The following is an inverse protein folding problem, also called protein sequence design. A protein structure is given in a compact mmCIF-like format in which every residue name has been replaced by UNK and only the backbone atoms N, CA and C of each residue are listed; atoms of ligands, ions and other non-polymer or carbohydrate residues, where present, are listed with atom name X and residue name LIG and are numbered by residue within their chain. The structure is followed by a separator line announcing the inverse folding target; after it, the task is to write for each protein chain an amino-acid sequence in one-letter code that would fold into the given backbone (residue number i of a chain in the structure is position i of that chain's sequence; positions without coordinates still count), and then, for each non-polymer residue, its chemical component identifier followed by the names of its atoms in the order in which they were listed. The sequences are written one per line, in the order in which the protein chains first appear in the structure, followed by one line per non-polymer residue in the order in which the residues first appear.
data_IF_243933807211
#
_entry.id   IF_243933807211
#
_cell.length_a   1.000
_cell.length_b   1.000
_cell.length_c   1.000
_cell.angle_alpha   90.00
_cell.angle_beta   90.00
_cell.angle_gamma   90.00
#
_symmetry.space_group_name_H-M   'P 1'
#
loop_
_entity.id
_entity.type
_entity.pdbx_description
1 polymer ?
#
# COMPACT_ATOMS: atom_id res chain seq x y z
N UNK A 1 -2.92 -17.93 -25.55
CA UNK A 1 -3.46 -17.96 -24.46
C UNK A 1 -2.87 -17.12 -23.27
N UNK A 2 -1.73 -17.57 -22.71
CA UNK A 2 -1.35 -16.61 -21.40
C UNK A 2 -0.96 -15.36 -21.80
N UNK A 3 -0.78 -14.74 -22.87
CA UNK A 3 -0.55 -13.35 -23.31
C UNK A 3 -1.45 -12.48 -23.30
N UNK A 4 -3.13 -13.06 -23.77
CA UNK A 4 -4.24 -12.64 -23.38
C UNK A 4 -4.42 -12.36 -22.38
N UNK A 5 -4.68 -13.36 -21.06
CA UNK A 5 -4.85 -12.96 -19.81
C UNK A 5 -4.00 -11.93 -19.06
N UNK A 6 -2.34 -12.08 -19.62
CA UNK A 6 -1.74 -11.45 -18.62
C UNK A 6 -2.21 -9.72 -19.26
N UNK A 7 -2.61 -9.45 -20.51
CA UNK A 7 -3.21 -8.22 -20.97
C UNK A 7 -4.53 -7.92 -20.30
N UNK A 8 -5.33 -8.88 -19.56
CA UNK A 8 -6.35 -8.51 -19.06
C UNK A 8 -6.46 -8.08 -17.63
N UNK A 9 -5.72 -8.27 -16.58
CA UNK A 9 -5.38 -8.26 -15.17
C UNK A 9 -4.27 -8.23 -14.71
N UNK A 10 -3.82 -7.39 -13.44
CA UNK A 10 -3.06 -7.19 -12.74
C UNK A 10 -2.73 -8.99 -11.88
N UNK A 11 -1.54 -9.88 -12.24
CA UNK A 11 -1.68 -11.16 -11.29
C UNK A 11 -0.36 -11.48 -11.90
N UNK A 12 0.08 -11.68 -10.97
CA UNK A 12 1.63 -12.70 -10.55
C UNK A 12 1.67 -13.78 -11.34
N UNK A 13 2.93 -14.64 -12.33
CA UNK A 13 2.96 -15.15 -12.94
C UNK A 13 2.50 -16.77 -12.28
N UNK A 14 2.69 -16.69 -11.10
CA UNK A 14 2.10 -17.25 -9.90
C UNK A 14 0.54 -18.14 -10.51
N UNK A 15 -0.20 -17.01 -10.11
CA UNK A 15 -1.50 -17.37 -10.44
C UNK A 15 -2.21 -17.22 -11.85
N UNK A 16 -1.40 -16.89 -13.06
CA UNK A 16 -1.60 -17.13 -14.06
C UNK A 16 -1.36 -18.67 -14.41
N UNK A 17 -0.19 -19.20 -13.88
CA UNK A 17 -0.11 -20.73 -14.07
C UNK A 17 -1.36 -21.80 -13.21
N UNK A 18 -1.36 -21.44 -11.92
CA UNK A 18 -2.45 -22.17 -11.23
C UNK A 18 -4.16 -21.77 -12.14
N UNK A 19 -4.36 -20.50 -12.92
CA UNK A 19 -5.36 -20.35 -13.87
C UNK A 19 -5.60 -20.96 -14.50
N UNK A 20 -4.60 -20.87 -15.61
CA UNK A 20 -4.50 -21.78 -16.86
C UNK A 20 -3.87 -23.53 -16.43
N UNK A 21 -3.76 -23.87 -15.38
CA UNK A 21 -3.31 -25.12 -15.14
C UNK A 21 -2.10 -26.01 -15.86
N UNK A 22 -0.79 -24.83 -16.11
CA UNK A 22 0.22 -24.79 -16.80
C UNK A 22 0.30 -25.77 -15.91
N UNK A 23 1.77 -27.38 -17.09
CA UNK A 23 2.70 -28.45 -16.50
C UNK A 23 3.64 -27.41 -16.32
N UNK A 24 3.98 -26.15 -16.83
CA UNK A 24 5.20 -25.80 -16.94
C UNK A 24 5.54 -25.05 -15.69
N UNK A 25 7.04 -24.13 -15.44
CA UNK A 25 7.40 -23.79 -14.24
C UNK A 25 6.75 -22.49 -14.78
N UNK A 26 7.24 -22.02 -13.22
CA UNK A 26 6.49 -20.20 -13.70
C UNK A 26 7.72 -19.36 -13.91
N UNK A 27 8.85 -20.00 -14.14
CA UNK A 27 10.09 -19.05 -14.43
C UNK A 27 9.85 -18.67 -16.32
N UNK A 28 9.20 -20.19 -16.71
CA UNK A 28 9.17 -20.48 -17.69
C UNK A 28 7.79 -19.62 -18.71
N UNK A 29 6.57 -19.35 -17.29
CA UNK A 29 5.32 -18.38 -17.96
C UNK A 29 5.81 -17.24 -17.77
N UNK A 30 7.35 -16.86 -16.80
CA UNK A 30 7.35 -15.21 -16.74
C UNK A 30 8.53 -14.96 -18.05
N UNK A 31 9.27 -15.75 -18.25
CA UNK A 31 10.12 -15.55 -19.46
C UNK A 31 9.09 -15.48 -20.71
N UNK A 32 8.36 -16.13 -21.66
CA UNK A 32 7.21 -15.73 -22.50
C UNK A 32 6.27 -14.34 -22.14
N UNK A 33 6.43 -14.34 -20.80
CA UNK A 33 5.81 -12.98 -20.56
C UNK A 33 6.57 -11.63 -20.72
N UNK A 34 7.91 -11.86 -20.86
CA UNK A 34 8.64 -11.06 -20.67
C UNK A 34 9.37 -10.46 -22.08
N UNK A 35 9.05 -11.51 -22.91
CA UNK A 35 9.30 -11.42 -24.54
C UNK A 35 8.15 -10.27 -24.96
N UNK A 36 7.34 -10.24 -24.44
CA UNK A 36 5.70 -9.71 -24.63
C UNK A 36 5.58 -8.55 -24.86
N UNK A 37 6.00 -7.28 -25.83
CA UNK A 37 5.89 -5.78 -25.67
C UNK A 37 4.99 -5.35 -25.28
N UNK A 38 3.74 -5.79 -25.36
CA UNK A 38 2.32 -5.02 -24.65
C UNK A 38 2.08 -5.67 -22.95
N UNK A 39 2.95 -6.59 -22.12
CA UNK A 39 2.91 -7.23 -20.72
C UNK A 39 4.25 -6.04 -20.10
N UNK A 40 3.59 -5.06 -19.54
CA UNK A 40 4.97 -4.32 -18.35
C UNK A 40 4.95 -5.07 -16.98
N UNK A 41 5.96 -5.44 -16.80
CA UNK A 41 5.90 -6.07 -14.94
C UNK A 41 5.92 -4.31 -14.31
N UNK A 42 5.03 -4.94 -13.08
CA UNK A 42 5.42 -3.41 -12.17
C UNK A 42 5.85 -4.29 -10.74
N UNK A 43 6.55 -3.56 -10.27
CA UNK A 43 6.09 -3.99 -8.41
C UNK A 43 5.31 -3.86 -7.82
N UNK A 44 4.44 -4.55 -7.30
CA UNK A 44 3.31 -5.01 -6.75
C UNK A 44 3.45 -3.98 -5.44
N UNK A 45 3.06 -2.78 -5.40
CA UNK A 45 3.21 -1.90 -3.85
C UNK A 45 2.46 -2.48 -2.62
N UNK A 46 3.33 -3.18 -1.80
CA UNK A 46 2.52 -3.26 -0.30
C UNK A 46 2.23 -2.00 -0.03
N UNK A 47 0.96 -1.95 -0.27
CA UNK A 47 -0.21 -1.07 0.67
C UNK A 47 -0.79 -1.81 1.58
N UNK A 48 -0.90 -1.26 3.00
CA UNK A 48 -1.79 -1.78 4.42
C UNK A 48 -3.19 -1.62 3.45
N UNK A 49 -4.17 -2.63 3.67
CA UNK A 49 -5.54 -2.55 3.27
C UNK A 49 -5.73 -1.30 4.04
N UNK A 50 -6.71 -0.48 3.50
CA UNK A 50 -7.32 0.67 4.38
C UNK A 50 -8.58 -0.38 4.68
N UNK A 51 -8.94 -0.34 6.15
CA UNK A 51 -10.17 -0.80 6.36
C UNK A 51 -11.22 0.62 6.21
N UNK A 52 -12.38 0.38 5.98
CA UNK A 52 -13.37 1.84 5.80
C UNK A 52 -13.25 2.63 6.97
N UNK A 53 -12.97 2.45 7.71
CA UNK A 53 -12.56 3.64 9.16
C UNK A 53 -11.79 4.40 8.56
N UNK A 54 -10.48 4.14 8.68
CA UNK A 54 -9.66 4.69 7.85
C UNK A 54 -9.96 5.77 6.81
N UNK A 55 -10.18 4.87 6.06
CA UNK A 55 -10.26 5.87 4.40
C UNK A 55 -11.91 6.43 4.83
N UNK A 56 -13.03 7.02 5.20
CA UNK A 56 -13.69 7.58 5.92
C UNK A 56 -12.84 9.01 7.00
N UNK A 57 -12.35 8.42 7.68
CA UNK A 57 -11.44 9.41 8.90
C UNK A 57 -10.56 10.36 7.69
N UNK A 58 -9.71 9.98 6.65
CA UNK A 58 -8.78 9.89 5.79
C UNK A 58 -9.32 11.48 4.89
N UNK A 59 -10.27 10.81 4.61
CA UNK A 59 -11.25 11.93 3.56
C UNK A 59 -12.10 12.92 4.40
N UNK A 60 -12.38 12.99 5.26
CA UNK A 60 -13.17 13.87 6.18
C UNK A 60 -12.11 14.90 6.86
N UNK A 61 -10.31 14.42 7.24
CA UNK A 61 -9.78 15.18 7.42
C UNK A 61 -9.31 15.96 6.24
N UNK A 62 -8.80 15.39 5.49
CA UNK A 62 -9.09 16.26 3.89
C UNK A 62 -9.84 17.16 3.86
N UNK A 63 -10.68 16.91 3.67
CA UNK A 63 -11.96 18.17 3.56
C UNK A 63 -11.67 19.06 4.59
N UNK A 64 -11.48 18.97 5.80
CA UNK A 64 -11.16 19.90 6.72
C UNK A 64 -10.26 20.48 6.79
N UNK A 65 -8.99 20.47 6.44
CA UNK A 65 -7.66 21.21 5.71
C UNK A 65 -8.24 21.93 4.69
N UNK A 66 -9.02 21.49 3.78
CA UNK A 66 -9.20 22.24 2.38
C UNK A 66 -9.98 23.63 3.04
N UNK A 67 -10.92 23.20 3.87
CA UNK A 67 -12.07 24.05 4.15
C UNK A 67 -10.93 25.20 5.30
N UNK A 68 -9.96 24.51 6.15
CA UNK A 68 -9.35 25.09 6.41
C UNK A 68 -8.42 26.21 5.89
N UNK A 69 -8.12 26.54 4.61
CA UNK A 69 -7.14 27.07 4.10
C UNK A 69 -5.94 26.41 4.15
N UNK A 70 -5.49 24.69 4.86
CA UNK A 70 -4.45 25.01 5.03
C UNK A 70 -3.50 24.28 3.70
N UNK A 71 -4.46 24.01 2.87
CA UNK A 71 -3.85 23.45 1.69
C UNK A 71 -3.40 24.75 0.54
N UNK A 72 -3.81 25.95 0.89
CA UNK A 72 -3.37 27.08 -0.28
C UNK A 72 -2.90 28.27 0.09
N UNK A 73 -2.30 28.18 1.36
CA UNK A 73 -1.44 29.06 1.94
C UNK A 73 -0.35 28.72 2.60
N UNK A 74 0.94 29.39 1.94
CA UNK A 74 2.44 29.34 2.43
C UNK A 74 2.60 29.67 3.65
N UNK A 75 1.94 30.24 4.63
CA UNK A 75 2.32 30.84 5.67
C UNK A 75 1.98 29.82 6.80
N UNK A 76 0.30 28.79 6.45
CA UNK A 76 0.26 28.21 7.67
C UNK A 76 0.67 26.99 7.82
N UNK A 77 1.85 26.23 6.32
CA UNK A 77 2.50 25.45 7.17
C UNK A 77 3.88 25.37 7.61
N UNK A 78 4.65 26.87 7.58
CA UNK A 78 5.68 26.75 8.61
C UNK A 78 4.87 27.07 10.09
N UNK A 79 4.00 27.03 10.47
CA UNK A 79 3.60 26.69 12.41
C UNK A 79 3.28 25.39 12.41
N UNK A 80 3.26 24.21 11.50
CA UNK A 80 2.96 22.73 11.68
C UNK A 80 4.36 21.92 11.85
N UNK A 81 4.17 21.63 13.31
CA UNK A 81 5.36 20.86 13.64
C UNK A 81 4.71 19.81 13.74
N UNK A 82 5.59 18.83 12.77
CA UNK A 82 5.50 17.13 12.27
C UNK A 82 6.48 16.22 13.39
N UNK A 83 5.77 15.79 14.15
CA UNK A 83 6.58 14.36 15.15
C UNK A 83 5.86 13.32 14.59
N UNK A 84 7.20 12.64 14.13
CA UNK A 84 7.05 10.92 13.77
C UNK A 84 8.21 10.50 14.24
N UNK A 85 7.91 8.99 14.97
CA UNK A 85 8.77 7.73 15.61
C UNK A 85 9.50 7.28 14.03
N UNK A 86 10.66 7.24 14.38
CA UNK A 86 11.29 5.99 13.38
C UNK A 86 11.96 5.45 13.98
N UNK A 87 12.29 4.17 14.26
CA UNK A 87 13.02 2.94 14.19
C UNK A 87 14.45 2.56 13.53
N UNK A 88 15.58 2.76 14.33
CA UNK A 88 16.18 2.28 13.32
C UNK A 88 17.21 1.26 13.70
N UNK A 89 17.11 0.31 12.62
CA UNK A 89 17.70 -1.19 13.49
C UNK A 89 19.29 -0.61 12.76
N UNK A 90 20.45 -1.11 13.71
CA UNK A 90 21.78 -0.89 13.59
C UNK A 90 22.71 -2.12 12.91
N UNK A 91 21.80 -2.90 12.08
CA UNK A 91 22.28 -4.05 11.52
C UNK A 91 22.33 -3.75 9.98
N UNK A 92 22.05 -2.19 9.64
CA UNK A 92 22.46 -1.83 8.40
C UNK A 92 21.01 -2.88 7.10
N UNK A 93 20.09 -3.67 8.10
CA UNK A 93 19.06 -4.24 7.11
C UNK A 93 17.93 -3.38 8.04
N UNK A 94 17.10 -3.08 7.26
CA UNK A 94 15.65 -1.88 7.39
C UNK A 94 15.01 -3.14 7.68
N UNK A 95 14.70 -3.67 8.92
CA UNK A 95 13.45 -3.95 9.49
C UNK A 95 12.10 -3.61 9.74
N UNK A 96 10.96 -3.55 9.32
CA UNK A 96 9.86 -3.29 9.63
C UNK A 96 9.79 -3.91 10.60
N UNK A 97 9.63 -3.74 12.10
CA UNK A 97 8.79 -4.29 13.11
C UNK A 97 7.64 -3.80 13.65
N UNK A 98 6.24 -4.40 12.92
CA UNK A 98 5.18 -3.97 14.10
C UNK A 98 4.64 -4.37 15.19
N UNK A 99 5.16 -3.11 16.19
CA UNK A 99 4.79 -3.59 17.35
C UNK A 99 2.81 -2.84 17.40
N UNK A 100 2.41 -4.12 17.76
CA UNK A 100 1.22 -3.95 18.40
C UNK A 100 1.06 -3.46 19.55
N UNK A 101 0.71 -2.12 19.61
CA UNK A 101 0.53 -1.37 20.86
C UNK A 101 -1.18 -1.23 20.73
N UNK A 102 -1.56 -2.22 22.03
CA UNK A 102 -2.64 -2.37 22.28
C UNK A 102 -3.01 -1.17 23.92
N UNK A 103 -3.50 -0.27 23.24
CA UNK A 103 -3.98 0.53 24.68
C UNK A 103 -5.85 0.77 24.57
N UNK A 104 -6.23 -0.27 25.02
CA UNK A 104 -7.41 0.03 25.83
C UNK A 104 -7.10 1.61 26.00
N UNK A 105 -8.47 2.41 26.17
CA UNK A 105 -9.03 3.57 26.67
C UNK A 105 -10.14 3.03 27.38
N UNK A 106 -9.99 3.05 29.18
CA UNK A 106 -11.11 3.01 29.25
C UNK A 106 -11.92 4.05 29.77
N UNK A 107 -13.24 3.78 29.06
CA UNK A 107 -14.07 4.91 29.26
C UNK A 107 -14.12 5.34 30.63
N UNK A 108 -14.33 5.80 31.27
CA UNK A 108 -14.46 6.46 32.62
C UNK A 108 -15.91 7.30 32.33
N UNK A 109 -17.15 6.99 32.46
CA UNK A 109 -18.40 7.67 32.63
C UNK A 109 -18.66 7.74 34.03
N UNK A 110 -18.14 9.73 33.90
CA UNK A 110 -18.68 10.30 34.86
C UNK A 110 -19.71 10.94 34.66
N UNK A 111 -21.02 10.44 35.48
CA UNK A 111 -22.53 11.03 36.20
C UNK A 111 -22.51 12.46 35.62
#
# INVERSE_FOLDING_TARGET
MITRRACSKKQTSTEIKRELSLRCSVRTVRRVLQKERKVRYGKLMSRPPLIDVHGRLRVEFAKKCITMGMMLSFPMRKSLIWIDQIFFDTSGMISVKKKKFSQSVDLEMGQ
#
